data_IF_509980545712
#
_entry.id   IF_509980545712
#
_cell.length_a   1.000
_cell.length_b   1.000
_cell.length_c   1.000
_cell.angle_alpha   90.00
_cell.angle_beta   90.00
_cell.angle_gamma   90.00
#
_symmetry.space_group_name_H-M   'P 1'
#
loop_
_entity.id
_entity.type
_entity.pdbx_description
1 polymer ?
#
# COMPACT_ATOMS: atom_id res chain seq x y z
N UNK A 1 0.44 -55.49 -22.49
CA UNK A 1 1.13 -53.95 -22.54
C UNK A 1 0.24 -53.17 -21.73
N UNK A 2 0.89 -52.97 -20.47
CA UNK A 2 0.12 -52.15 -19.16
C UNK A 2 0.30 -50.46 -19.07
N UNK A 3 -0.74 -50.19 -19.41
CA UNK A 3 -0.42 -48.77 -19.31
C UNK A 3 -0.34 -48.40 -17.97
N UNK A 4 0.65 -48.27 -17.51
CA UNK A 4 0.98 -47.44 -16.17
C UNK A 4 0.40 -45.96 -16.14
N UNK A 5 -0.47 -45.94 -15.71
CA UNK A 5 -1.41 -44.76 -15.11
C UNK A 5 0.05 -44.36 -13.93
N UNK A 6 1.31 -42.87 -14.61
CA UNK A 6 1.52 -42.50 -13.61
C UNK A 6 0.93 -41.82 -13.11
N UNK A 7 0.81 -42.01 -11.43
CA UNK A 7 -0.06 -40.96 -10.64
C UNK A 7 0.51 -39.98 -10.40
N UNK A 8 0.24 -39.04 -11.86
CA UNK A 8 0.77 -37.49 -11.91
C UNK A 8 -0.84 -37.07 -11.13
N UNK A 9 -0.97 -36.54 -10.13
CA UNK A 9 -0.68 -35.40 -9.40
C UNK A 9 -1.39 -34.73 -8.89
N UNK A 10 -1.62 -34.01 -7.58
CA UNK A 10 -2.60 -33.26 -7.11
C UNK A 10 -3.60 -32.87 -8.17
N UNK A 11 -4.85 -33.33 -8.04
CA UNK A 11 -5.83 -32.47 -8.68
C UNK A 11 -5.77 -30.79 -9.78
N UNK A 12 -5.44 -31.28 -10.72
CA UNK A 12 -4.90 -30.02 -11.70
C UNK A 12 -5.67 -29.46 -11.27
N UNK A 13 -5.88 -27.75 -10.76
CA UNK A 13 -6.65 -26.88 -10.76
C UNK A 13 -6.69 -26.36 -12.38
N UNK A 14 -8.32 -25.63 -12.23
CA UNK A 14 -8.94 -24.20 -13.13
C UNK A 14 -8.07 -23.89 -13.45
N UNK A 15 -7.90 -22.88 -14.68
CA UNK A 15 -7.60 -21.75 -14.91
C UNK A 15 -7.99 -20.74 -13.76
N UNK A 16 -9.80 -20.30 -13.91
CA UNK A 16 -10.16 -19.68 -13.08
C UNK A 16 -9.65 -19.56 -11.62
N UNK A 17 -9.53 -20.70 -11.06
CA UNK A 17 -9.02 -21.39 -9.51
C UNK A 17 -7.65 -20.27 -9.84
N UNK A 18 -6.63 -20.04 -10.36
CA UNK A 18 -5.24 -19.39 -10.54
C UNK A 18 -6.16 -17.71 -10.51
N UNK A 19 -6.40 -17.37 -11.83
CA UNK A 19 -7.40 -16.22 -11.64
C UNK A 19 -7.82 -15.75 -10.43
N UNK A 20 -9.03 -16.42 -9.64
CA UNK A 20 -9.23 -16.03 -8.02
C UNK A 20 -8.57 -15.79 -7.58
N UNK A 21 -7.73 -16.78 -7.25
CA UNK A 21 -6.66 -16.84 -6.40
C UNK A 21 -5.64 -15.34 -6.07
N UNK A 22 -5.52 -15.03 -7.35
CA UNK A 22 -4.72 -14.02 -7.65
C UNK A 22 -5.01 -12.68 -7.45
N UNK A 23 -6.78 -12.44 -7.70
CA UNK A 23 -7.37 -11.34 -7.60
C UNK A 23 -7.81 -11.48 -6.03
N UNK A 24 -8.14 -12.43 -5.22
CA UNK A 24 -8.20 -12.61 -4.03
C UNK A 24 -6.95 -11.74 -2.92
N UNK A 25 -5.83 -12.07 -3.09
CA UNK A 25 -4.42 -11.99 -2.92
C UNK A 25 -4.63 -10.41 -3.16
N UNK A 26 -4.68 -10.06 -4.16
CA UNK A 26 -4.49 -8.53 -4.53
C UNK A 26 -5.71 -8.02 -4.00
N UNK A 27 -6.71 -8.06 -3.26
CA UNK A 27 -7.52 -7.04 -2.58
C UNK A 27 -7.51 -7.34 -1.20
N UNK A 28 -6.87 -7.98 -1.05
CA UNK A 28 -6.66 -8.37 0.86
C UNK A 28 -5.22 -7.53 0.81
N UNK A 29 -4.26 -7.56 -0.23
CA UNK A 29 -2.98 -6.36 -0.36
C UNK A 29 -3.95 -4.98 -0.20
N UNK A 30 -5.18 -4.81 -1.07
CA UNK A 30 -5.70 -3.32 -0.86
C UNK A 30 -6.10 -3.07 0.09
N UNK A 31 -6.79 -4.06 1.04
CA UNK A 31 -7.49 -3.89 2.42
C UNK A 31 -6.27 -3.51 3.75
N UNK A 32 -4.99 -3.80 3.14
CA UNK A 32 -3.96 -3.60 4.36
C UNK A 32 -3.16 -2.05 3.91
N UNK A 33 -3.17 -2.19 2.41
CA UNK A 33 -2.94 -0.67 2.62
C UNK A 33 -4.03 0.55 2.78
N UNK A 34 -5.33 0.56 2.29
CA UNK A 34 -6.24 1.51 2.48
C UNK A 34 -6.41 1.65 4.35
N UNK A 35 -6.03 0.58 4.94
CA UNK A 35 -6.08 0.67 6.61
C UNK A 35 -4.64 1.24 7.27
N UNK A 36 -3.41 1.07 6.46
CA UNK A 36 -2.03 1.77 6.41
C UNK A 36 -2.39 2.98 7.09
N UNK A 37 -3.22 4.47 7.31
CA UNK A 37 -3.14 5.50 7.82
C UNK A 37 -3.77 5.65 8.89
N UNK A 38 -4.60 4.33 9.63
CA UNK A 38 -4.71 4.63 10.82
C UNK A 38 -3.85 4.57 11.67
N UNK A 39 -4.80 4.89 13.46
CA UNK A 39 -3.85 4.80 14.18
C UNK A 39 -3.22 3.43 14.51
N UNK A 40 -2.23 3.20 15.21
CA UNK A 40 -1.52 1.57 15.39
C UNK A 40 -2.57 1.01 16.19
N UNK A 41 -3.32 0.93 17.11
CA UNK A 41 -4.48 -0.19 17.68
C UNK A 41 -5.52 -0.84 17.05
N UNK A 42 -5.99 1.09 16.63
CA UNK A 42 -7.30 0.40 15.75
C UNK A 42 -7.28 -0.21 14.26
N UNK A 43 -5.75 0.18 14.10
CA UNK A 43 -5.16 -0.68 13.02
C UNK A 43 -4.94 -2.01 12.67
N UNK A 44 -4.72 -2.07 13.62
CA UNK A 44 -4.16 -3.96 14.50
C UNK A 44 -5.55 -4.70 14.28
N UNK A 45 -6.95 -3.91 15.31
CA UNK A 45 -7.55 -4.77 15.34
C UNK A 45 -8.48 -5.04 14.04
N UNK A 46 -8.51 -3.93 13.08
CA UNK A 46 -9.47 -3.65 11.67
C UNK A 46 -8.24 -4.53 10.71
N UNK A 47 -7.11 -4.93 10.71
CA UNK A 47 -6.31 -6.14 10.25
C UNK A 47 -6.62 -7.30 10.60
N UNK A 48 -6.97 -7.38 12.04
CA UNK A 48 -7.31 -8.46 12.72
C UNK A 48 -8.80 -9.49 11.99
N UNK A 49 -9.79 -8.27 11.56
CA UNK A 49 -11.35 -8.49 11.33
C UNK A 49 -11.20 -9.13 10.11
N UNK A 50 -9.90 -8.19 9.32
CA UNK A 50 -9.90 -8.35 7.77
C UNK A 50 -9.70 -9.69 7.60
N UNK A 51 -8.87 -10.07 7.85
CA UNK A 51 -7.83 -11.48 8.13
C UNK A 51 -8.82 -12.79 8.34
N UNK A 52 -9.71 -12.40 9.27
CA UNK A 52 -10.93 -13.42 9.58
C UNK A 52 -11.42 -13.79 8.51
N UNK A 53 -12.38 -12.55 8.15
CA UNK A 53 -13.17 -12.47 6.99
C UNK A 53 -12.68 -13.17 5.91
N UNK A 54 -11.37 -13.04 5.19
CA UNK A 54 -10.26 -13.91 4.32
C UNK A 54 -10.67 -15.19 4.88
N UNK A 55 -9.92 -15.68 5.98
CA UNK A 55 -10.04 -16.73 6.54
C UNK A 55 -11.26 -17.62 6.83
N UNK A 56 -12.09 -17.02 6.93
CA UNK A 56 -13.58 -17.94 6.87
C UNK A 56 -14.25 -18.55 5.74
N UNK A 57 -13.52 -18.19 4.25
CA UNK A 57 -14.08 -18.42 2.97
C UNK A 57 -13.12 -18.77 2.71
N UNK A 58 -11.76 -18.92 3.40
CA UNK A 58 -10.43 -20.01 2.68
C UNK A 58 -10.90 -21.48 2.23
N UNK A 59 -11.68 -22.32 2.44
CA UNK A 59 -11.91 -23.56 1.92
C UNK A 59 -12.99 -23.38 0.78
N UNK A 60 -13.28 -22.09 0.56
CA UNK A 60 -14.67 -22.34 -0.97
C UNK A 60 -13.76 -22.70 -1.62
N UNK A 61 -14.30 -24.01 -2.60
CA UNK A 61 -13.82 -24.51 -3.61
C UNK A 61 -14.60 -24.16 -4.94
N UNK A 62 -16.44 -23.42 -4.67
CA UNK A 62 -17.42 -23.10 -6.43
C UNK A 62 -16.54 -22.04 -6.56
N UNK A 63 -16.38 -21.62 -7.47
CA UNK A 63 -15.68 -20.21 -8.54
C UNK A 63 -16.79 -19.71 -8.53
N UNK A 64 -17.90 -19.71 -8.55
CA UNK A 64 -18.94 -19.03 -8.89
C UNK A 64 -19.38 -18.15 -7.88
N UNK A 65 -18.99 -18.89 -6.06
CA UNK A 65 -19.45 -18.39 -5.02
C UNK A 65 -18.28 -17.13 -4.50
N UNK A 66 -16.86 -17.53 -4.81
CA UNK A 66 -15.41 -17.25 -5.33
C UNK A 66 -15.51 -15.39 -5.90
N UNK A 67 -16.30 -15.97 -7.08
CA UNK A 67 -16.40 -14.26 -7.99
C UNK A 67 -17.32 -13.65 -7.29
N UNK A 68 -18.49 -14.04 -6.37
CA UNK A 68 -19.52 -13.22 -5.82
C UNK A 68 -18.68 -12.88 -4.79
N UNK A 69 -17.91 -13.51 -3.83
CA UNK A 69 -17.25 -12.67 -2.60
C UNK A 69 -16.65 -11.83 -3.29
N UNK A 70 -15.58 -12.07 -4.17
CA UNK A 70 -14.57 -10.86 -4.69
C UNK A 70 -15.15 -9.31 -5.13
N UNK A 71 -16.83 -9.63 -5.95
CA UNK A 71 -17.23 -9.02 -6.06
C UNK A 71 -17.65 -7.96 -4.76
N UNK A 72 -17.83 -8.55 -3.91
CA UNK A 72 -18.84 -7.61 -2.08
C UNK A 72 -17.94 -7.46 -1.56
N UNK A 73 -16.92 -8.09 -1.68
CA UNK A 73 -15.44 -7.40 -1.20
C UNK A 73 -15.06 -6.03 -1.57
N UNK A 74 -15.33 -5.71 -2.87
CA UNK A 74 -15.22 -4.53 -3.38
C UNK A 74 -16.06 -3.64 -3.28
N UNK A 75 -17.46 -3.94 -3.12
CA UNK A 75 -17.73 -3.21 -2.47
C UNK A 75 -18.09 -2.71 -0.79
N UNK A 76 -17.29 -3.77 0.13
CA UNK A 76 -16.66 -3.51 1.11
C UNK A 76 -15.51 -2.83 1.03
N UNK A 77 -14.41 -2.96 0.32
CA UNK A 77 -13.06 -2.38 0.33
C UNK A 77 -13.58 -0.74 0.22
N UNK A 78 -14.58 -0.17 -0.78
CA UNK A 78 -15.27 1.27 -0.94
C UNK A 78 -15.63 1.49 0.68
N UNK A 79 -16.42 0.69 1.05
CA UNK A 79 -17.06 1.24 2.55
C UNK A 79 -15.84 1.55 3.78
N UNK A 80 -14.78 0.75 3.76
CA UNK A 80 -13.88 0.65 4.55
C UNK A 80 -13.01 2.18 4.60
N UNK A 81 -13.00 2.21 2.68
CA UNK A 81 -11.92 3.43 2.37
C UNK A 81 -12.59 4.43 2.81
N UNK A 82 -14.28 4.66 2.85
CA UNK A 82 -14.69 5.81 3.04
C UNK A 82 -14.97 6.21 4.91
N UNK A 83 -14.78 4.69 5.66
CA UNK A 83 -14.77 4.67 7.11
C UNK A 83 -13.33 5.36 7.31
N UNK A 84 -12.21 4.91 6.45
CA UNK A 84 -11.09 5.75 7.28
C UNK A 84 -10.82 7.12 6.79
N UNK A 85 -11.49 7.73 5.70
CA UNK A 85 -10.98 8.67 5.66
C UNK A 85 -12.02 9.72 6.39
N UNK A 86 -13.26 9.32 6.93
CA UNK A 86 -13.87 10.20 7.97
C UNK A 86 -13.28 10.03 9.52
N UNK A 87 -12.78 8.70 9.78
CA UNK A 87 -12.30 8.70 10.89
C UNK A 87 -10.72 8.83 10.82
N UNK A 88 -9.79 9.42 9.64
CA UNK A 88 -8.37 10.60 9.66
C UNK A 88 -9.06 11.93 9.75
N UNK A 89 -10.27 12.34 9.05
CA UNK A 89 -10.71 13.82 9.00
C UNK A 89 -11.18 14.16 10.81
N UNK A 90 -12.06 12.99 11.46
CA UNK A 90 -12.21 13.59 12.73
C UNK A 90 -10.72 13.52 13.58
N UNK A 91 -10.03 12.58 13.40
CA UNK A 91 -8.24 12.83 14.03
C UNK A 91 -7.98 13.53 13.93
N UNK A 92 -7.93 14.53 12.59
CA UNK A 92 -7.48 15.88 12.25
C UNK A 92 -7.85 17.55 12.93
N UNK A 93 -9.15 16.95 13.02
CA UNK A 93 -10.36 17.95 13.87
C UNK A 93 -10.24 17.85 15.68
N UNK A 94 -9.70 16.52 15.92
CA UNK A 94 -9.43 16.58 17.31
C UNK A 94 -7.82 17.45 17.29
N UNK A 95 -7.05 17.25 16.98
CA UNK A 95 -5.94 17.75 16.96
C UNK A 95 -5.86 19.24 16.92
N UNK A 96 -6.62 19.79 15.92
CA UNK A 96 -6.82 21.06 16.06
C UNK A 96 -7.60 21.72 17.13
N UNK A 97 -8.03 20.85 17.99
CA UNK A 97 -8.92 21.57 19.12
C UNK A 97 -8.05 21.73 20.17
N UNK A 98 -7.17 20.89 19.89
CA UNK A 98 -6.08 20.87 21.39
C UNK A 98 -5.31 22.05 21.41
N UNK A 99 -4.82 22.35 20.14
CA UNK A 99 -3.78 23.12 20.14
C UNK A 99 -4.27 24.82 20.77
N UNK A 100 -6.14 24.99 20.59
CA UNK A 100 -6.60 25.93 21.21
C UNK A 100 -6.88 26.47 21.97
N UNK A 101 -7.10 24.97 22.89
CA UNK A 101 -7.12 24.93 24.50
C UNK A 101 -6.63 25.08 25.41
N UNK A 102 -4.97 25.47 25.18
CA UNK A 102 -4.10 25.30 25.58
C UNK A 102 -3.29 26.89 26.05
N UNK A 103 -3.79 28.27 25.56
CA UNK A 103 -2.70 28.99 25.72
C UNK A 103 -3.44 30.52 25.41
N UNK A 104 -4.50 30.46 26.35
CA UNK A 104 -5.17 31.88 26.64
C UNK A 104 -5.73 31.92 27.93
N UNK A 105 -5.68 31.17 28.83
CA UNK A 105 -6.40 31.11 30.43
C UNK A 105 -5.16 31.10 31.50
N UNK A 106 -4.19 31.21 30.96
CA UNK A 106 -2.95 31.63 32.31
C UNK A 106 -2.07 31.99 32.01
N UNK A 107 -2.01 33.46 31.92
CA UNK A 107 -1.38 34.33 32.18
C UNK A 107 -1.95 35.87 32.90
N UNK A 108 -2.19 35.55 33.98
CA UNK A 108 -1.99 37.25 35.12
C UNK A 108 -0.83 36.96 35.89
N UNK A 109 0.29 37.17 35.70
CA UNK A 109 0.39 37.98 37.04
C UNK A 109 0.33 39.83 36.78
N UNK A 110 0.18 40.27 38.13
CA UNK A 110 0.22 41.87 37.74
C UNK A 110 1.58 42.45 37.67
N UNK A 111 1.40 43.61 37.36
CA UNK A 111 2.43 44.89 37.32
C UNK A 111 4.15 44.73 37.34
N UNK A 112 4.61 44.71 36.30
CA UNK A 112 5.85 46.21 36.64
C UNK A 112 6.76 46.46 34.99
N UNK A 113 6.44 47.49 34.40
CA UNK A 113 8.00 47.96 33.98
C UNK A 113 8.30 47.65 32.41
N UNK A 114 7.95 48.95 31.89
CA UNK A 114 8.65 49.15 30.40
C UNK A 114 10.29 48.70 30.44
N UNK A 115 10.03 48.06 29.31
CA UNK A 115 11.42 48.69 28.07
C UNK A 115 11.82 47.95 27.22
N UNK A 116 11.73 49.02 25.54
CA UNK A 116 11.52 49.12 24.39
C UNK A 116 13.31 48.58 24.05
N UNK A 117 13.27 48.54 23.13
CA UNK A 117 14.20 48.36 21.98
C UNK A 117 14.86 46.31 21.89
N UNK A 118 14.29 46.16 20.84
CA UNK A 118 15.08 46.39 19.02
C UNK A 118 16.33 46.07 19.06
N UNK A 119 16.59 44.64 18.26
CA UNK A 119 17.64 44.47 17.58
C UNK A 119 17.29 43.11 16.71
N UNK A 120 17.50 43.14 15.48
CA UNK A 120 17.14 42.11 14.57
C UNK A 120 18.48 41.52 14.18
N UNK A 121 18.96 40.51 14.07
CA UNK A 121 20.30 40.07 13.07
C UNK A 121 19.90 38.44 12.44
N UNK A 122 20.04 38.44 11.22
CA UNK A 122 20.07 37.12 10.43
C UNK A 122 21.27 36.16 10.91
N UNK A 123 20.50 34.62 10.98
CA UNK A 123 21.67 34.20 9.71
C UNK A 123 21.39 32.62 9.90
N UNK A 124 21.46 31.69 8.71
CA UNK A 124 21.32 30.52 8.72
C UNK A 124 20.22 29.97 9.04
N UNK A 125 19.59 29.04 8.05
CA UNK A 125 20.17 27.73 7.85
C UNK A 125 19.54 27.48 6.16
N UNK A 126 20.93 26.68 5.71
CA UNK A 126 20.56 26.50 3.97
C UNK A 126 19.97 25.06 4.09
N UNK A 127 19.19 24.75 3.32
CA UNK A 127 18.29 23.55 3.23
C UNK A 127 17.76 23.72 1.33
N UNK A 128 18.64 23.62 0.30
CA UNK A 128 18.75 23.30 -0.88
C UNK A 128 18.24 21.81 -0.89
N UNK A 129 17.03 21.33 -1.14
CA UNK A 129 16.43 20.07 -1.53
C UNK A 129 15.48 20.25 -2.12
N UNK A 130 15.13 20.64 -3.21
CA UNK A 130 14.28 20.36 -4.31
C UNK A 130 14.43 18.96 -4.81
N UNK A 131 13.67 17.70 -4.72
CA UNK A 131 13.31 16.88 -5.44
C UNK A 131 13.00 16.32 -7.03
N UNK A 132 14.44 16.19 -7.17
CA UNK A 132 14.57 15.03 -8.33
C UNK A 132 14.58 13.93 -8.49
N UNK A 133 12.78 13.61 -8.61
CA UNK A 133 12.35 12.20 -8.51
C UNK A 133 11.30 12.59 -9.64
N UNK A 134 11.55 13.16 -10.45
CA UNK A 134 10.73 12.59 -11.70
C UNK A 134 11.59 12.29 -13.10
N UNK A 135 11.76 10.85 -12.78
CA UNK A 135 12.74 10.55 -13.87
C UNK A 135 13.61 8.96 -14.12
N UNK A 136 13.62 8.33 -12.97
CA UNK A 136 14.33 7.38 -12.47
C UNK A 136 13.49 5.64 -13.04
N UNK A 137 12.35 5.88 -13.76
CA UNK A 137 11.86 4.72 -14.57
C UNK A 137 13.15 3.97 -15.62
N UNK A 138 14.05 2.89 -15.25
CA UNK A 138 14.77 2.48 -15.89
C UNK A 138 16.15 2.54 -16.12
N UNK A 139 16.77 2.77 -15.16
CA UNK A 139 18.16 1.93 -15.01
C UNK A 139 18.43 1.04 -13.63
N UNK A 140 18.44 -0.05 -13.94
CA UNK A 140 18.33 -1.33 -13.03
C UNK A 140 17.75 -2.45 -13.61
N UNK A 141 17.03 -2.81 -14.58
CA UNK A 141 16.96 -4.29 -15.33
C UNK A 141 17.60 -4.67 -15.94
N UNK A 142 17.86 -5.69 -15.63
CA UNK A 142 18.55 -6.82 -16.35
C UNK A 142 18.78 -7.00 -17.86
N UNK A 143 18.30 -6.30 -18.36
CA UNK A 143 18.32 -6.41 -20.02
C UNK A 143 18.91 -5.62 -20.68
N UNK A 144 19.18 -4.62 -19.76
CA UNK A 144 19.88 -3.29 -20.21
C UNK A 144 21.74 -3.81 -20.20
N UNK A 145 21.90 -4.73 -20.62
CA UNK A 145 23.68 -5.05 -20.76
C UNK A 145 24.45 -3.63 -22.05
N UNK A 146 24.69 -2.62 -21.68
CA UNK A 146 25.61 -2.02 -22.64
C UNK A 146 26.58 -3.02 -23.60
N UNK A 147 26.45 -4.17 -23.73
CA UNK A 147 26.97 -4.71 -24.78
C UNK A 147 26.86 -4.80 -25.76
N UNK A 148 27.04 -4.09 -26.99
CA UNK A 148 26.84 -4.43 -28.02
C UNK A 148 26.23 -6.22 -28.93
N UNK A 149 25.69 -6.54 -29.76
CA UNK A 149 25.13 -7.68 -29.93
C UNK A 149 26.20 -8.26 -31.15
N UNK A 150 27.46 -8.51 -30.94
CA UNK A 150 28.54 -9.31 -31.71
C UNK A 150 27.44 -9.83 -32.76
N UNK A 151 27.42 -9.43 -33.96
CA UNK A 151 26.75 -9.85 -34.55
C UNK A 151 27.23 -11.78 -34.75
N UNK A 152 26.28 -12.45 -34.57
CA UNK A 152 26.69 -13.93 -34.88
C UNK A 152 25.91 -14.00 -36.47
N UNK A 153 27.23 -13.95 -36.95
CA UNK A 153 27.46 -14.64 -38.53
C UNK A 153 27.06 -15.95 -38.17
N UNK A 154 25.78 -16.44 -39.18
CA UNK A 154 25.29 -17.28 -39.04
C UNK A 154 25.56 -18.14 -40.50
N UNK A 155 26.90 -18.27 -41.01
CA UNK A 155 27.47 -18.75 -42.06
C UNK A 155 27.18 -20.34 -41.55
N UNK A 156 26.52 -21.30 -42.65
CA UNK A 156 26.21 -22.68 -42.54
C UNK A 156 24.86 -23.13 -42.05
N UNK A 157 23.57 -22.85 -42.72
CA UNK A 157 22.61 -23.39 -43.00
C UNK A 157 22.45 -23.99 -44.55
N UNK A 158 23.21 -25.69 -44.24
CA UNK A 158 23.26 -26.51 -45.67
C UNK A 158 22.06 -26.98 -45.13
N UNK A 159 21.40 -26.69 -46.65
CA UNK A 159 20.01 -27.66 -46.93
C UNK A 159 20.77 -29.13 -47.35
N UNK A 160 20.23 -30.05 -47.00
CA UNK A 160 20.24 -31.67 -46.94
C UNK A 160 18.92 -31.94 -47.08
#
# INVERSE_FOLDING_TARGET
MGVTRRALAPEVKSLQYFLNRSAVLNQYREFLRTTKPLAADVRLDVRRQIRAGFDASRHEQDERRVSLLLRQARDQLKMVSDLVDTALAQQRGAAERDWKKGDWAASQPAAAADTWMDTSTDAKDDGDGKEDVKGRVGKGWPWKSGKGTDKLDLEGIKRR
#
